data_IF_192894481088
#
_entry.id   IF_192894481088
#
_cell.length_a   1.000
_cell.length_b   1.000
_cell.length_c   1.000
_cell.angle_alpha   90.00
_cell.angle_beta   90.00
_cell.angle_gamma   90.00
#
_symmetry.space_group_name_H-M   'P 1'
#
loop_
_entity.id
_entity.type
_entity.pdbx_description
1 polymer ?
#
# COMPACT_ATOMS: atom_id res chain seq x y z
N UNK A 1 -17.16 1.64 11.51
CA UNK A 1 -18.27 0.89 11.61
C UNK A 1 -18.45 0.69 12.89
N UNK A 2 -19.39 1.42 13.70
CA UNK A 2 -20.04 0.63 14.72
C UNK A 2 -21.08 -0.58 14.34
N UNK A 3 -21.00 -1.80 14.76
CA UNK A 3 -21.18 -2.94 14.33
C UNK A 3 -22.10 -2.81 15.87
N UNK A 4 -23.76 -3.45 14.98
CA UNK A 4 -24.67 -3.66 15.53
C UNK A 4 -24.29 -4.40 17.44
N UNK A 5 -24.54 -3.63 18.70
CA UNK A 5 -24.28 -3.86 19.94
C UNK A 5 -25.09 -5.45 20.49
N UNK A 6 -25.77 -5.61 19.31
CA UNK A 6 -26.75 -6.99 19.48
C UNK A 6 -26.46 -7.78 18.93
N UNK A 7 -26.35 -8.89 18.50
CA UNK A 7 -26.49 -10.38 17.64
C UNK A 7 -27.76 -11.21 17.50
N UNK A 8 -27.74 -11.30 16.45
CA UNK A 8 -29.45 -13.02 16.71
C UNK A 8 -29.01 -14.08 17.04
N UNK A 9 -27.24 -14.25 16.91
CA UNK A 9 -26.79 -15.51 17.32
C UNK A 9 -26.53 -15.53 18.56
N UNK A 10 -27.04 -14.36 19.80
CA UNK A 10 -26.41 -14.13 21.20
C UNK A 10 -26.94 -15.17 21.95
N UNK A 11 -28.49 -15.60 21.31
CA UNK A 11 -28.79 -16.90 22.35
C UNK A 11 -28.38 -18.07 22.76
N UNK A 12 -27.36 -18.24 21.59
CA UNK A 12 -26.94 -19.65 21.69
C UNK A 12 -25.84 -19.64 22.29
N UNK A 13 -25.34 -18.76 22.73
CA UNK A 13 -23.90 -18.47 23.31
C UNK A 13 -24.07 -17.97 24.74
N UNK A 14 -24.86 -16.97 24.62
CA UNK A 14 -25.00 -16.69 25.69
C UNK A 14 -25.25 -17.16 27.03
N UNK A 15 -25.41 -18.33 27.17
CA UNK A 15 -25.67 -19.37 28.60
C UNK A 15 -24.49 -20.32 28.62
N UNK A 16 -23.42 -20.20 27.95
CA UNK A 16 -22.13 -21.18 27.57
C UNK A 16 -21.27 -20.58 28.99
N UNK A 17 -20.52 -21.70 29.60
CA UNK A 17 -19.66 -21.35 30.63
C UNK A 17 -17.97 -21.44 30.28
N UNK A 18 -17.73 -20.68 29.34
CA UNK A 18 -16.40 -21.18 28.96
C UNK A 18 -15.45 -20.54 30.17
N UNK A 19 -14.18 -21.59 30.02
CA UNK A 19 -13.04 -21.77 30.41
C UNK A 19 -11.69 -21.71 29.96
N UNK A 20 -10.84 -21.14 30.03
CA UNK A 20 -9.18 -21.17 29.24
C UNK A 20 -8.64 -22.28 29.81
N UNK A 21 -8.08 -22.82 28.89
CA UNK A 21 -6.94 -23.82 29.40
C UNK A 21 -5.93 -23.49 30.85
N UNK A 22 -5.46 -24.31 31.19
CA UNK A 22 -4.30 -23.87 31.36
C UNK A 22 -3.13 -23.90 31.21
N UNK A 23 -2.21 -24.75 29.84
CA UNK A 23 -1.78 -24.38 28.81
C UNK A 23 -1.70 -23.36 27.98
N UNK A 24 -2.37 -22.13 28.09
CA UNK A 24 -2.52 -21.12 27.41
C UNK A 24 -1.90 -20.00 28.30
N UNK A 25 -0.72 -19.64 27.85
CA UNK A 25 0.02 -18.50 27.26
C UNK A 25 -0.14 -17.04 27.24
N UNK A 26 -0.46 -16.06 27.46
CA UNK A 26 -1.25 -14.55 27.37
C UNK A 26 0.03 -13.74 27.31
N UNK A 27 0.76 -13.01 26.50
CA UNK A 27 1.65 -12.25 27.13
C UNK A 27 1.24 -11.03 26.21
N UNK A 28 1.94 -9.69 27.54
CA UNK A 28 1.45 -8.43 27.21
C UNK A 28 2.31 -8.10 26.51
N UNK A 29 2.15 -7.58 25.15
CA UNK A 29 3.45 -6.63 24.31
C UNK A 29 2.86 -5.21 24.08
N UNK A 30 3.45 -4.75 24.16
CA UNK A 30 3.55 -3.21 24.14
C UNK A 30 4.12 -2.87 22.69
N UNK A 31 3.12 -2.15 21.94
CA UNK A 31 3.55 -1.82 20.89
C UNK A 31 3.33 -0.13 21.01
N UNK A 32 3.99 0.88 20.44
CA UNK A 32 4.64 1.58 21.21
C UNK A 32 3.55 2.59 21.58
N UNK A 33 3.06 2.28 23.08
CA UNK A 33 2.19 2.99 23.61
C UNK A 33 0.66 2.36 24.06
N UNK A 34 0.33 1.25 23.10
CA UNK A 34 -0.80 0.34 22.73
C UNK A 34 -0.63 -0.52 23.35
N UNK A 35 -0.95 -1.40 24.54
CA UNK A 35 -1.16 -2.34 25.20
C UNK A 35 -1.97 -3.57 24.06
N UNK A 36 -1.36 -4.49 23.70
CA UNK A 36 -1.78 -5.72 22.65
C UNK A 36 -1.44 -6.83 23.62
N UNK A 37 -2.64 -8.34 23.02
CA UNK A 37 -2.45 -8.94 24.18
C UNK A 37 -2.02 -10.80 23.27
N UNK A 38 -0.95 -11.39 22.96
CA UNK A 38 -0.76 -12.31 22.61
C UNK A 38 -1.37 -13.46 22.49
N UNK A 39 -2.00 -14.14 22.45
CA UNK A 39 -2.08 -15.70 22.67
C UNK A 39 -1.36 -16.80 21.56
N UNK A 40 -0.73 -17.70 22.42
CA UNK A 40 0.23 -18.16 21.32
C UNK A 40 -0.35 -19.30 21.46
N UNK A 41 -1.04 -19.96 20.12
CA UNK A 41 -1.04 -21.90 20.31
C UNK A 41 0.38 -22.60 20.02
N UNK A 42 0.80 -23.81 21.09
CA UNK A 42 2.08 -24.21 21.10
C UNK A 42 1.66 -25.15 19.94
N UNK A 43 0.51 -25.54 19.63
CA UNK A 43 0.13 -27.15 19.03
C UNK A 43 0.50 -26.40 17.35
N UNK A 44 -0.06 -25.10 17.11
CA UNK A 44 0.17 -24.66 15.54
C UNK A 44 0.82 -23.81 15.43
N UNK A 45 2.00 -23.46 16.20
CA UNK A 45 2.74 -21.67 16.11
C UNK A 45 2.07 -20.45 15.96
N UNK A 46 0.72 -20.37 15.92
CA UNK A 46 0.18 -19.16 15.44
C UNK A 46 -0.16 -18.55 16.74
N UNK A 47 -0.10 -16.78 16.64
CA UNK A 47 -0.37 -15.99 17.37
C UNK A 47 -1.58 -15.40 17.22
N UNK A 48 -2.47 -15.23 18.05
CA UNK A 48 -3.75 -14.28 17.96
C UNK A 48 -3.76 -12.90 18.71
N UNK A 49 -3.72 -11.75 18.44
CA UNK A 49 -4.01 -10.90 19.10
C UNK A 49 -5.15 -10.40 19.12
N UNK A 50 -4.73 -9.91 21.05
CA UNK A 50 -6.23 -9.12 21.14
C UNK A 50 -5.82 -7.79 21.61
N UNK A 51 -7.26 -6.88 21.71
CA UNK A 51 -7.17 -5.71 22.27
C UNK A 51 -7.29 -5.70 23.51
N UNK A 52 -7.15 -4.91 24.56
CA UNK A 52 -7.72 -4.95 25.77
C UNK A 52 -9.16 -5.21 26.39
N UNK A 53 -9.37 -4.27 25.69
CA UNK A 53 -11.32 -4.84 25.94
C UNK A 53 -11.32 -6.83 26.01
N UNK A 54 -10.64 -7.06 24.85
CA UNK A 54 -10.92 -8.49 24.39
C UNK A 54 -10.05 -9.14 25.52
N UNK A 55 -8.68 -8.90 25.96
CA UNK A 55 -8.35 -9.56 26.81
C UNK A 55 -8.80 -9.98 28.52
N UNK A 56 -9.47 -8.06 28.99
CA UNK A 56 -10.09 -8.26 30.14
C UNK A 56 -11.84 -9.30 30.09
N UNK A 57 -12.36 -9.56 28.87
CA UNK A 57 -13.68 -10.34 28.95
C UNK A 57 -12.76 -11.59 29.22
N UNK A 58 -11.46 -12.39 28.36
CA UNK A 58 -10.96 -13.96 28.42
C UNK A 58 -10.27 -13.39 29.46
N UNK A 59 -9.93 -12.53 30.47
CA UNK A 59 -9.42 -12.92 31.89
C UNK A 59 -10.99 -13.00 32.54
N UNK A 60 -11.98 -13.41 32.74
CA UNK A 60 -13.33 -13.83 33.04
C UNK A 60 -13.66 -14.79 33.10
N UNK A 61 -13.32 -15.43 31.93
CA UNK A 61 -13.85 -16.96 31.16
C UNK A 61 -12.95 -17.87 32.38
N UNK A 62 -13.56 -18.38 33.32
CA UNK A 62 -13.71 -19.01 34.72
C UNK A 62 -14.10 -20.23 34.40
N UNK A 63 -14.84 -20.24 33.72
CA UNK A 63 -16.03 -22.04 33.45
C UNK A 63 -17.13 -21.85 34.75
N UNK A 64 -17.30 -20.93 35.04
CA UNK A 64 -18.36 -20.63 36.24
C UNK A 64 -19.67 -19.82 35.96
N UNK A 65 -18.91 -18.66 35.47
CA UNK A 65 -19.79 -17.34 35.17
C UNK A 65 -20.54 -17.66 33.26
N UNK A 66 -21.57 -17.68 33.02
CA UNK A 66 -21.89 -17.86 31.95
C UNK A 66 -21.07 -16.36 30.43
N UNK A 67 -21.39 -16.67 29.74
CA UNK A 67 -20.63 -15.30 28.40
C UNK A 67 -21.50 -14.26 28.54
N UNK A 68 -22.99 -14.57 28.88
CA UNK A 68 -23.97 -13.27 29.02
C UNK A 68 -23.38 -12.45 30.11
N UNK A 69 -23.25 -12.99 31.54
CA UNK A 69 -22.87 -12.39 32.93
C UNK A 69 -21.50 -11.87 32.66
N UNK A 70 -20.51 -12.44 31.65
CA UNK A 70 -18.99 -11.89 31.47
C UNK A 70 -19.26 -10.52 30.14
N UNK A 71 -20.47 -10.55 29.39
CA UNK A 71 -20.36 -9.63 28.33
C UNK A 71 -20.98 -8.88 28.81
N UNK A 72 -22.06 -8.80 30.33
CA UNK A 72 -22.64 -7.65 30.74
C UNK A 72 -21.82 -6.77 31.84
N UNK A 73 -21.23 -7.56 32.58
CA UNK A 73 -19.75 -7.18 33.60
C UNK A 73 -18.72 -6.20 32.45
N UNK A 74 -18.49 -6.68 31.53
CA UNK A 74 -17.85 -5.77 30.18
C UNK A 74 -18.31 -4.69 30.15
N UNK A 75 -19.57 -5.01 29.81
CA UNK A 75 -20.09 -3.62 29.36
C UNK A 75 -20.07 -2.70 30.44
N UNK A 76 -20.67 -2.68 31.47
CA UNK A 76 -20.37 -2.09 32.59
C UNK A 76 -18.81 -1.61 33.31
N UNK A 77 -18.07 -2.42 33.10
CA UNK A 77 -16.51 -1.92 33.42
C UNK A 77 -16.00 -0.90 32.08
N UNK A 78 -16.35 -1.06 31.15
CA UNK A 78 -15.81 -0.62 30.01
C UNK A 78 -16.43 0.10 28.80
N UNK A 79 -17.92 0.44 29.34
CA UNK A 79 -18.82 1.50 28.75
C UNK A 79 -18.93 1.36 27.30
N UNK A 80 -18.34 2.32 26.43
CA UNK A 80 -18.13 2.74 24.96
C UNK A 80 -17.26 1.58 24.37
N UNK A 81 -16.33 1.20 25.37
CA UNK A 81 -15.05 0.41 25.16
C UNK A 81 -15.14 -1.40 24.91
N UNK A 82 -16.56 -1.20 25.44
CA UNK A 82 -16.66 -2.72 25.59
C UNK A 82 -17.27 -3.37 24.59
N UNK A 83 -16.35 -4.85 24.04
CA UNK A 83 -16.76 -5.14 22.59
C UNK A 83 -18.10 -5.38 22.73
N UNK A 84 -18.99 -5.76 21.13
CA UNK A 84 -20.07 -5.77 20.84
C UNK A 84 -20.53 -7.34 21.00
N UNK A 85 -21.70 -7.69 21.10
CA UNK A 85 -22.05 -9.23 20.85
C UNK A 85 -21.34 -10.10 20.46
N UNK A 86 -21.44 -9.68 18.71
CA UNK A 86 -20.28 -9.92 17.51
C UNK A 86 -18.92 -10.47 17.97
N UNK A 87 -18.30 -9.22 18.32
CA UNK A 87 -16.99 -9.06 18.90
C UNK A 87 -17.09 -10.49 19.83
N UNK A 88 -17.71 -10.50 20.80
CA UNK A 88 -17.53 -11.72 21.84
C UNK A 88 -17.89 -12.72 21.14
N UNK A 89 -18.64 -12.88 20.21
CA UNK A 89 -18.99 -14.59 19.60
C UNK A 89 -17.74 -14.78 18.71
N UNK A 90 -17.00 -13.73 18.09
CA UNK A 90 -15.95 -13.96 17.45
C UNK A 90 -14.85 -14.33 18.32
N UNK A 91 -14.30 -13.64 18.96
CA UNK A 91 -13.12 -13.62 20.30
C UNK A 91 -13.47 -15.20 20.84
N UNK A 92 -14.82 -15.76 21.23
CA UNK A 92 -15.05 -17.24 21.51
C UNK A 92 -14.67 -18.01 20.54
N UNK A 93 -15.21 -18.06 18.85
CA UNK A 93 -15.10 -19.23 18.18
C UNK A 93 -13.39 -19.08 17.81
N UNK A 94 -12.21 -17.29 17.74
CA UNK A 94 -11.04 -17.71 17.75
C UNK A 94 -10.53 -18.52 18.85
N UNK A 95 -10.74 -18.18 20.26
CA UNK A 95 -10.42 -18.98 21.44
C UNK A 95 -10.59 -21.14 21.14
N UNK A 96 -11.62 -20.61 20.80
CA UNK A 96 -11.89 -22.06 20.25
C UNK A 96 -11.19 -23.02 19.09
N UNK A 97 -11.23 -22.38 18.28
CA UNK A 97 -10.31 -22.55 17.23
C UNK A 97 -8.77 -22.86 17.67
N UNK A 98 -8.07 -22.01 18.54
CA UNK A 98 -6.86 -22.54 19.07
C UNK A 98 -6.83 -23.50 19.93
N UNK A 99 -7.36 -24.51 20.52
CA UNK A 99 -8.32 -25.32 21.56
C UNK A 99 -7.95 -24.56 22.91
N UNK A 100 -8.17 -23.45 23.04
CA UNK A 100 -7.76 -22.41 24.38
C UNK A 100 -9.10 -22.77 25.35
N UNK A 101 -10.07 -23.04 24.51
CA UNK A 101 -11.04 -23.06 25.89
C UNK A 101 -11.69 -24.31 25.80
N UNK A 102 -11.88 -24.83 27.14
CA UNK A 102 -12.89 -25.61 27.42
C UNK A 102 -14.15 -25.21 27.39
N UNK A 103 -15.10 -25.50 27.26
CA UNK A 103 -16.62 -25.49 27.12
C UNK A 103 -17.60 -26.63 26.87
N UNK A 104 -18.49 -26.87 27.35
CA UNK A 104 -19.64 -27.95 27.00
C UNK A 104 -20.44 -27.71 25.94
N UNK A 105 -19.61 -27.52 24.77
CA UNK A 105 -20.45 -27.11 23.61
C UNK A 105 -21.60 -27.76 23.19
N UNK A 106 -22.51 -27.59 23.31
CA UNK A 106 -23.79 -27.84 22.45
C UNK A 106 -23.34 -28.47 21.18
N UNK A 107 -23.99 -29.21 20.16
CA UNK A 107 -23.54 -29.78 19.38
C UNK A 107 -24.18 -28.63 17.97
N UNK A 108 -24.89 -27.85 18.23
CA UNK A 108 -25.29 -26.39 17.66
C UNK A 108 -24.38 -25.48 17.64
N UNK A 109 -24.05 -25.19 19.17
CA UNK A 109 -23.30 -23.91 19.03
C UNK A 109 -21.50 -24.36 17.88
N UNK A 110 -21.14 -25.58 17.72
CA UNK A 110 -19.97 -26.05 16.59
C UNK A 110 -20.27 -26.12 15.59
N UNK A 111 -21.32 -26.01 15.06
CA UNK A 111 -21.80 -25.57 13.90
C UNK A 111 -21.59 -24.24 13.57
N UNK A 112 -21.97 -23.46 14.49
CA UNK A 112 -21.80 -21.87 14.13
C UNK A 112 -20.59 -21.34 13.97
N UNK A 113 -19.30 -22.22 15.26
CA UNK A 113 -17.78 -22.18 15.11
C UNK A 113 -17.37 -22.46 14.26
N UNK A 114 -17.98 -23.93 13.28
CA UNK A 114 -17.27 -24.23 11.97
C UNK A 114 -17.76 -23.18 10.66
N UNK A 115 -18.72 -22.46 10.84
CA UNK A 115 -19.35 -21.94 9.33
C UNK A 115 -18.63 -20.48 9.88
N UNK A 116 -19.01 -20.13 11.10
CA UNK A 116 -17.95 -18.79 10.86
C UNK A 116 -16.31 -18.80 10.70
N UNK A 117 -15.42 -19.82 11.31
CA UNK A 117 -14.31 -20.25 10.60
C UNK A 117 -14.11 -20.23 8.93
N UNK A 118 -15.23 -20.58 8.39
CA UNK A 118 -15.51 -21.00 6.67
C UNK A 118 -15.77 -19.86 6.47
N UNK A 119 -15.86 -18.79 6.52
CA UNK A 119 -16.68 -17.50 6.37
C UNK A 119 -15.18 -16.75 6.64
N UNK A 120 -14.28 -17.00 7.57
CA UNK A 120 -13.02 -15.69 7.71
C UNK A 120 -12.06 -16.02 7.00
N UNK A 121 -12.02 -17.76 6.87
CA UNK A 121 -11.13 -18.63 6.31
C UNK A 121 -11.48 -18.04 4.92
N UNK A 122 -12.84 -18.23 3.98
CA UNK A 122 -12.66 -17.73 2.38
C UNK A 122 -12.71 -16.23 2.50
N UNK A 123 -12.76 -15.67 3.18
CA UNK A 123 -12.06 -14.23 3.40
C UNK A 123 -10.79 -13.49 3.14
N UNK A 124 -10.05 -14.66 4.03
CA UNK A 124 -8.90 -14.18 4.01
C UNK A 124 -8.22 -15.58 2.79
N UNK A 125 -8.67 -16.68 2.47
CA UNK A 125 -8.62 -17.05 1.18
C UNK A 125 -8.67 -16.28 0.18
N UNK A 126 -9.72 -15.80 -0.17
CA UNK A 126 -9.89 -14.44 -1.43
C UNK A 126 -8.91 -13.64 -1.44
N UNK A 127 -8.64 -13.60 -0.04
CA UNK A 127 -7.41 -12.01 0.07
C UNK A 127 -5.78 -12.36 -0.53
N UNK A 128 -5.91 -14.06 -0.13
CA UNK A 128 -4.32 -14.36 -0.23
C UNK A 128 -4.30 -15.41 -2.14
N UNK A 129 -5.63 -16.24 -2.52
CA UNK A 129 -5.97 -16.59 -3.59
C UNK A 129 -6.18 -15.35 -4.93
N UNK A 130 -5.40 -14.04 -4.48
CA UNK A 130 -5.72 -13.74 -6.35
C UNK A 130 -4.09 -14.29 -6.24
N UNK A 131 -4.22 -15.30 -7.49
CA UNK A 131 -3.24 -16.29 -7.96
C UNK A 131 -1.88 -15.24 -8.37
N UNK A 132 -2.25 -13.58 -8.38
CA UNK A 132 -1.55 -13.36 -8.98
C UNK A 132 -0.32 -11.74 -7.91
N UNK A 133 -0.30 -12.46 -6.36
CA UNK A 133 0.17 -11.46 -5.34
C UNK A 133 0.73 -12.06 -4.74
N UNK A 134 2.10 -12.85 -5.07
CA UNK A 134 2.87 -13.47 -3.79
C UNK A 134 3.13 -12.25 -3.17
N UNK A 135 3.66 -12.35 -2.15
CA UNK A 135 4.60 -11.11 -1.15
C UNK A 135 5.83 -11.70 -0.78
N UNK A 136 7.10 -11.72 -0.89
CA UNK A 136 7.86 -11.73 -0.27
C UNK A 136 8.26 -10.75 0.87
N UNK A 137 8.56 -10.70 1.94
CA UNK A 137 9.12 -9.48 2.97
C UNK A 137 10.44 -9.54 3.14
N UNK A 138 11.26 -8.73 2.37
CA UNK A 138 12.45 -8.75 2.31
C UNK A 138 12.89 -8.64 3.92
N UNK A 139 12.87 -6.88 4.37
CA UNK A 139 13.13 -6.65 5.78
C UNK A 139 12.33 -5.62 5.79
N UNK A 140 12.67 -5.02 7.24
CA UNK A 140 11.44 -4.02 8.87
C UNK A 140 12.79 -2.82 7.91
N UNK A 141 11.85 -1.93 7.38
CA UNK A 141 12.18 -1.13 6.88
C UNK A 141 12.16 1.18 7.86
N UNK A 142 11.49 0.64 9.00
CA UNK A 142 11.06 1.14 10.09
C UNK A 142 11.96 2.48 10.10
N UNK A 143 13.45 1.74 10.68
CA UNK A 143 14.95 2.03 11.10
C UNK A 143 15.29 3.22 9.97
N UNK A 144 15.24 2.86 8.90
CA UNK A 144 15.82 3.10 7.45
C UNK A 144 15.13 4.48 7.38
N UNK A 145 13.74 4.38 7.26
CA UNK A 145 12.87 5.67 6.54
C UNK A 145 12.77 6.31 8.04
N UNK A 146 13.33 6.31 9.35
CA UNK A 146 13.05 7.16 10.58
C UNK A 146 14.45 7.82 10.13
N UNK A 147 16.07 7.70 9.94
CA UNK A 147 16.50 7.81 9.64
C UNK A 147 17.06 9.27 8.92
N UNK A 148 16.36 8.82 7.65
CA UNK A 148 16.37 9.27 6.57
C UNK A 148 15.09 10.47 6.11
N UNK A 149 14.26 10.21 7.16
CA UNK A 149 12.97 11.40 7.20
C UNK A 149 13.44 12.70 7.06
N UNK A 150 14.39 13.34 8.24
CA UNK A 150 15.03 14.29 7.78
C UNK A 150 15.37 14.93 6.84
N UNK A 151 15.70 13.81 5.88
CA UNK A 151 16.22 14.74 4.46
C UNK A 151 15.32 14.65 3.56
N UNK A 152 14.50 14.29 3.87
CA UNK A 152 12.98 13.80 3.05
C UNK A 152 11.96 15.12 3.07
N UNK A 153 11.88 15.23 4.63
CA UNK A 153 10.91 15.84 4.79
C UNK A 153 10.90 17.30 4.19
N UNK A 154 12.05 18.19 4.09
CA UNK A 154 11.82 19.12 2.89
C UNK A 154 11.05 18.67 1.59
N UNK A 155 10.90 17.93 1.29
CA UNK A 155 10.37 17.52 0.27
C UNK A 155 8.64 16.94 0.49
N UNK A 156 7.80 16.95 1.57
CA UNK A 156 7.07 16.65 2.23
C UNK A 156 6.25 17.95 2.33
N UNK A 157 6.57 19.39 2.07
CA UNK A 157 6.60 20.34 2.81
C UNK A 157 5.13 21.05 1.62
N UNK A 158 4.54 22.33 1.96
CA UNK A 158 3.67 22.89 1.10
C UNK A 158 4.51 23.42 0.51
N UNK A 159 5.77 24.28 0.49
CA UNK A 159 6.01 24.88 -0.38
C UNK A 159 6.98 24.24 -1.90
N UNK A 160 7.23 22.60 -1.32
CA UNK A 160 7.50 21.73 -2.26
C UNK A 160 6.56 21.13 -3.13
N UNK A 161 5.06 21.62 -2.34
CA UNK A 161 3.99 21.03 -3.04
C UNK A 161 3.66 21.78 -4.21
N UNK A 162 3.74 23.01 -4.04
CA UNK A 162 3.85 24.43 -4.78
C UNK A 162 4.52 24.51 -6.14
N UNK A 163 5.87 23.88 -5.88
CA UNK A 163 7.40 24.06 -7.06
C UNK A 163 6.69 22.81 -8.10
N UNK A 164 6.15 21.18 -6.96
CA UNK A 164 5.76 20.27 -7.73
C UNK A 164 4.38 20.52 -8.41
N UNK A 165 3.60 21.14 -8.09
CA UNK A 165 2.21 21.54 -9.15
C UNK A 165 2.94 22.72 -9.86
N UNK A 166 3.57 23.49 -9.89
CA UNK A 166 4.14 24.06 -11.49
C UNK A 166 4.75 23.63 -12.29
N UNK A 167 5.85 22.80 -11.94
CA UNK A 167 6.82 21.40 -12.32
C UNK A 167 5.92 20.84 -13.69
N UNK A 168 5.09 20.28 -12.68
CA UNK A 168 4.14 18.95 -13.44
C UNK A 168 2.50 20.29 -14.28
N UNK A 169 1.82 20.92 -14.03
CA UNK A 169 1.35 21.77 -14.92
C UNK A 169 2.49 22.43 -16.42
N UNK A 170 3.72 23.11 -16.04
CA UNK A 170 4.44 23.30 -17.26
C UNK A 170 4.47 22.13 -18.31
N UNK A 171 5.22 20.08 -17.32
CA UNK A 171 5.03 19.49 -18.40
C UNK A 171 4.02 18.74 -18.81
N UNK A 172 2.73 19.25 -18.09
CA UNK A 172 1.17 18.85 -18.96
C UNK A 172 1.03 19.54 -20.17
N UNK A 173 1.59 20.80 -20.14
CA UNK A 173 1.29 22.04 -21.39
C UNK A 173 2.55 21.24 -22.54
N UNK A 174 3.60 21.41 -22.08
CA UNK A 174 4.71 20.46 -22.81
C UNK A 174 4.37 19.36 -23.44
N UNK A 175 3.69 18.52 -23.08
CA UNK A 175 2.95 17.17 -23.35
C UNK A 175 2.13 17.53 -24.23
N UNK A 176 1.04 18.32 -23.96
CA UNK A 176 -0.11 18.66 -24.95
C UNK A 176 0.65 19.13 -26.38
N UNK A 177 1.56 20.06 -25.93
CA UNK A 177 1.86 20.65 -27.32
C UNK A 177 2.95 19.60 -27.85
N UNK A 178 3.26 19.03 -28.05
CA UNK A 178 4.03 17.76 -28.34
C UNK A 178 3.28 16.42 -28.53
N UNK A 179 1.74 16.40 -28.38
CA UNK A 179 1.34 15.07 -28.43
C UNK A 179 1.64 14.14 -29.42
N UNK A 180 1.43 14.84 -30.63
CA UNK A 180 1.76 14.05 -31.71
C UNK A 180 3.08 12.99 -31.92
N UNK A 181 4.53 13.89 -31.15
CA UNK A 181 5.38 12.99 -31.20
C UNK A 181 5.53 12.32 -29.93
N UNK A 182 5.23 12.55 -28.95
CA UNK A 182 4.61 11.42 -27.58
C UNK A 182 4.10 10.09 -28.61
N UNK A 183 2.59 10.56 -29.22
CA UNK A 183 2.18 9.19 -29.76
C UNK A 183 2.19 8.48 -30.94
N UNK A 184 2.85 8.96 -31.76
CA UNK A 184 2.98 8.73 -33.08
C UNK A 184 4.19 7.66 -32.89
N UNK A 185 4.05 6.18 -33.50
CA UNK A 185 4.50 5.13 -33.36
C UNK A 185 5.20 4.48 -32.04
N UNK A 186 4.41 4.68 -30.90
CA UNK A 186 4.23 4.68 -29.21
C UNK A 186 4.31 2.98 -29.24
N UNK A 187 3.59 2.22 -30.57
CA UNK A 187 3.40 0.46 -30.89
C UNK A 187 4.40 -0.11 -30.98
N UNK A 188 5.27 0.38 -31.61
CA UNK A 188 6.30 0.21 -32.85
C UNK A 188 7.29 0.37 -31.69
N UNK A 189 7.67 1.45 -30.62
CA UNK A 189 8.23 2.07 -30.22
C UNK A 189 8.36 1.24 -28.50
N UNK A 190 7.36 0.79 -28.00
CA UNK A 190 7.24 0.22 -26.76
C UNK A 190 7.52 -1.65 -27.34
N UNK A 191 7.05 -1.91 -28.21
CA UNK A 191 7.43 -3.48 -28.22
C UNK A 191 8.29 -3.84 -29.00
N UNK A 192 9.48 -2.60 -29.59
CA UNK A 192 10.71 -3.22 -30.08
C UNK A 192 11.01 -3.78 -28.30
N UNK A 193 12.09 -4.78 -28.58
CA UNK A 193 12.80 -5.43 -27.68
C UNK A 193 13.81 -4.77 -26.65
N UNK A 194 14.70 -3.97 -27.61
CA UNK A 194 15.36 -3.16 -26.99
C UNK A 194 14.32 -2.04 -25.70
N UNK A 195 13.38 -1.53 -26.14
CA UNK A 195 13.01 -0.76 -25.52
C UNK A 195 12.09 -1.43 -24.07
N UNK A 196 12.09 -2.61 -24.40
CA UNK A 196 11.17 -3.43 -23.69
C UNK A 196 11.82 -4.42 -22.50
N UNK A 197 13.23 -4.38 -22.58
CA UNK A 197 14.43 -4.82 -21.96
C UNK A 197 14.22 -3.36 -20.83
N UNK A 198 14.79 -1.73 -21.35
CA UNK A 198 14.49 -0.71 -20.74
C UNK A 198 13.44 -0.73 -20.25
N UNK A 199 12.27 -0.92 -20.51
CA UNK A 199 10.70 -0.43 -19.47
C UNK A 199 10.53 -1.56 -18.45
N UNK A 200 11.24 -2.54 -18.79
CA UNK A 200 11.34 -3.48 -17.35
C UNK A 200 12.45 -3.98 -16.45
N UNK A 201 13.74 -2.85 -16.76
CA UNK A 201 14.09 -2.34 -15.58
C UNK A 201 14.07 -0.92 -14.55
N UNK A 202 13.03 0.04 -15.86
CA UNK A 202 13.08 0.94 -15.06
C UNK A 202 11.18 1.14 -14.61
N UNK A 203 10.66 0.14 -14.93
CA UNK A 203 9.29 0.12 -14.37
C UNK A 203 9.14 -0.27 -12.56
N UNK A 204 10.19 -0.89 -12.13
CA UNK A 204 10.16 -1.39 -10.72
C UNK A 204 11.21 -0.07 -9.76
N UNK A 205 12.09 0.18 -10.56
CA UNK A 205 12.76 1.50 -9.86
C UNK A 205 11.60 2.53 -9.72
N UNK A 206 10.84 3.27 -10.72
CA UNK A 206 9.29 3.76 -10.79
C UNK A 206 8.78 3.61 -9.38
N UNK A 207 8.13 2.58 -9.17
CA UNK A 207 7.61 1.86 -8.26
C UNK A 207 8.46 1.83 -7.24
N UNK A 208 9.66 1.18 -7.18
CA UNK A 208 10.31 1.68 -5.85
C UNK A 208 10.11 3.25 -5.31
N UNK A 209 10.45 4.27 -5.61
CA UNK A 209 10.13 5.46 -5.62
C UNK A 209 8.86 5.98 -5.25
N UNK A 210 7.56 4.90 -6.00
CA UNK A 210 6.55 5.07 -5.76
C UNK A 210 6.01 4.92 -3.72
N UNK A 211 6.12 3.38 -3.41
CA UNK A 211 6.25 2.77 -2.51
C UNK A 211 6.51 3.39 -1.49
N UNK A 212 8.12 3.60 -1.95
CA UNK A 212 8.71 4.98 -0.93
C UNK A 212 8.10 5.76 -0.37
N UNK A 213 7.80 6.73 -1.36
CA UNK A 213 6.72 7.72 -1.18
C UNK A 213 5.37 7.43 -0.16
N UNK A 214 5.21 6.12 0.04
CA UNK A 214 4.01 5.50 0.77
C UNK A 214 4.44 5.76 2.07
N UNK A 215 5.63 4.86 2.47
CA UNK A 215 6.33 4.65 3.55
C UNK A 215 6.97 6.36 4.12
N UNK A 216 6.88 7.00 3.46
CA UNK A 216 7.60 8.11 3.85
C UNK A 216 6.81 8.99 4.10
N UNK A 217 5.53 9.32 3.83
CA UNK A 217 4.24 9.62 3.90
C UNK A 217 3.85 9.16 5.23
N UNK A 218 3.31 7.97 5.62
CA UNK A 218 2.93 7.56 6.85
C UNK A 218 3.79 7.63 8.01
N UNK A 219 5.30 7.62 7.47
CA UNK A 219 6.47 7.86 8.91
C UNK A 219 6.03 9.53 8.87
N UNK A 220 6.32 10.54 7.92
CA UNK A 220 5.90 11.85 8.70
C UNK A 220 4.62 12.08 9.41
N UNK A 221 3.52 11.07 9.14
CA UNK A 221 2.43 11.27 10.48
C UNK A 221 2.28 10.92 11.77
N UNK A 222 3.38 10.41 11.84
CA UNK A 222 3.67 9.13 12.74
C UNK A 222 3.65 7.75 12.78
N UNK A 223 2.56 7.22 11.71
CA UNK A 223 2.62 6.12 11.15
C UNK A 223 4.09 5.27 11.33
N UNK A 224 3.28 3.78 10.90
CA UNK A 224 5.11 3.10 11.21
C UNK A 224 4.64 1.94 9.62
N UNK A 225 5.77 1.36 9.74
CA UNK A 225 6.14 0.99 8.24
C UNK A 225 7.57 -0.55 8.38
N UNK A 226 6.82 -1.46 8.80
CA UNK A 226 7.29 -2.37 9.23
C UNK A 226 7.52 -3.83 8.06
N UNK A 227 7.01 -3.57 6.73
CA UNK A 227 7.46 -4.52 5.90
C UNK A 227 7.53 -3.49 4.88
N UNK A 228 8.46 -4.35 4.33
CA UNK A 228 9.04 -3.47 2.12
C UNK A 228 9.37 -5.02 1.86
N UNK A 229 9.14 -5.41 0.70
CA UNK A 229 9.57 -6.59 -0.27
C UNK A 229 8.89 -6.26 -1.47
N UNK A 230 9.34 -7.60 -2.10
CA UNK A 230 8.80 -7.61 -3.60
C UNK A 230 7.61 -8.61 -3.60
N UNK A 231 6.44 -8.15 -4.56
CA UNK A 231 5.22 -8.61 -5.04
C UNK A 231 5.61 -9.01 -6.48
N UNK A 232 4.90 -10.33 -6.58
CA UNK A 232 5.16 -10.63 -8.18
C UNK A 232 3.71 -10.88 -8.79
N UNK A 233 3.37 -9.74 -9.76
CA UNK A 233 2.65 -9.69 -10.30
C UNK A 233 2.74 -10.06 -11.79
N UNK A 234 1.32 -11.44 -11.95
CA UNK A 234 1.53 -12.33 -13.42
C UNK A 234 3.34 -12.22 -13.32
N UNK A 235 4.18 -12.74 -12.37
CA UNK A 235 5.88 -13.12 -12.43
C UNK A 235 6.31 -11.70 -12.29
N UNK A 236 6.12 -10.54 -12.56
CA UNK A 236 6.53 -9.52 -12.24
C UNK A 236 7.04 -9.05 -11.21
N UNK A 237 8.59 -9.16 -10.72
CA UNK A 237 8.85 -8.40 -9.66
C UNK A 237 8.00 -6.91 -9.18
N UNK A 238 7.51 -6.35 -8.56
CA UNK A 238 7.27 -5.53 -8.01
C UNK A 238 7.26 -5.14 -6.97
N UNK A 239 8.27 -3.78 -6.33
CA UNK A 239 8.94 -3.81 -4.77
C UNK A 239 6.86 -3.13 -4.80
N UNK A 240 6.97 -3.66 -2.98
CA UNK A 240 5.77 -3.09 -2.17
C UNK A 240 6.14 -2.56 -0.95
N UNK A 241 5.60 -1.44 0.08
CA UNK A 241 5.67 -1.20 0.90
C UNK A 241 4.40 -1.55 1.98
N UNK A 242 4.32 -1.77 2.89
CA UNK A 242 2.89 -2.34 3.80
C UNK A 242 2.97 -0.40 4.64
N UNK A 243 2.08 -0.02 3.88
CA UNK A 243 1.28 1.16 4.08
C UNK A 243 -0.08 1.32 4.79
N UNK A 244 -0.25 0.14 5.66
CA UNK A 244 -1.49 -0.01 6.17
C UNK A 244 -2.10 0.86 7.63
N UNK A 245 -0.85 1.27 8.26
CA UNK A 245 -0.96 2.14 9.16
C UNK A 245 -1.72 3.08 9.13
N UNK A 246 -1.81 4.00 7.34
CA UNK A 246 -2.34 5.05 7.35
C UNK A 246 -3.83 5.05 7.49
N UNK A 247 -4.62 4.02 7.29
CA UNK A 247 -5.90 3.22 7.59
C UNK A 247 -6.16 3.75 9.14
N UNK A 248 -5.19 3.74 10.06
CA UNK A 248 -5.15 4.01 11.53
C UNK A 248 -5.21 5.32 11.74
N UNK A 249 -5.16 6.67 10.87
CA UNK A 249 -5.23 7.98 10.70
C UNK A 249 -6.86 8.39 10.88
N UNK A 250 -6.72 9.38 12.28
CA UNK A 250 -8.27 9.97 12.52
C UNK A 250 -8.46 11.21 11.00
N UNK A 251 -7.10 11.63 10.71
CA UNK A 251 -7.19 12.97 9.46
C UNK A 251 -7.68 12.29 8.48
N UNK A 252 -8.73 12.62 7.66
CA UNK A 252 -8.89 11.94 6.43
C UNK A 252 -8.11 12.39 5.55
N UNK A 253 -7.75 13.93 5.44
CA UNK A 253 -6.40 14.70 4.70
C UNK A 253 -5.28 13.98 4.55
N UNK A 254 -4.60 13.35 5.79
CA UNK A 254 -3.69 12.55 5.84
C UNK A 254 -3.64 11.37 5.33
N UNK A 255 -4.81 10.34 5.51
CA UNK A 255 -5.24 9.52 4.55
C UNK A 255 -5.37 9.49 2.71
N UNK A 256 -5.85 10.37 2.91
CA UNK A 256 -5.90 10.99 1.47
C UNK A 256 -4.21 11.59 0.78
N UNK A 257 -4.01 11.54 1.29
CA UNK A 257 -2.56 12.68 1.01
C UNK A 257 -1.71 11.36 1.30
N UNK A 258 -1.25 10.33 1.48
CA UNK A 258 -0.72 8.77 1.88
C UNK A 258 -1.17 8.38 0.48
N UNK A 259 -2.45 8.05 0.37
CA UNK A 259 -3.23 7.36 -0.62
C UNK A 259 -2.64 8.15 -2.21
N UNK A 260 -2.81 9.38 -1.91
CA UNK A 260 -1.80 9.91 -3.53
C UNK A 260 -0.57 10.24 -3.62
N UNK A 261 0.38 10.00 -2.49
CA UNK A 261 1.75 10.60 -2.93
C UNK A 261 2.57 9.81 -3.83
N UNK A 262 2.06 8.18 -3.85
CA UNK A 262 2.38 7.27 -5.06
C UNK A 262 2.25 7.97 -6.60
N UNK A 263 0.74 9.03 -6.77
CA UNK A 263 0.85 9.32 -7.88
C UNK A 263 1.50 10.27 -8.20
N UNK A 264 1.90 11.17 -7.02
CA UNK A 264 2.41 12.53 -7.07
C UNK A 264 4.10 12.29 -7.05
N UNK A 265 4.39 11.50 -6.94
CA UNK A 265 5.90 11.04 -7.40
C UNK A 265 5.98 10.38 -8.42
N UNK A 266 5.25 9.50 -8.79
CA UNK A 266 5.03 9.12 -10.82
C UNK A 266 5.18 10.07 -11.29
N UNK A 267 3.87 11.19 -11.34
CA UNK A 267 3.97 12.75 -11.76
C UNK A 267 4.88 12.96 -12.26
N UNK A 268 5.91 13.41 -10.64
CA UNK A 268 6.89 14.11 -10.66
C UNK A 268 8.15 13.70 -11.46
N UNK A 269 8.23 12.41 -11.80
CA UNK A 269 8.99 11.35 -12.63
C UNK A 269 8.82 11.58 -13.53
N UNK A 270 7.70 11.46 -14.37
CA UNK A 270 7.11 11.54 -15.87
C UNK A 270 7.42 12.93 -15.96
N UNK A 271 7.06 13.76 -15.55
CA UNK A 271 7.47 15.36 -15.55
C UNK A 271 9.21 15.63 -15.88
N UNK A 272 10.04 15.01 -14.99
CA UNK A 272 11.15 14.87 -15.42
C UNK A 272 11.91 14.73 -16.74
N UNK A 273 11.40 13.38 -16.75
CA UNK A 273 11.46 12.30 -17.83
C UNK A 273 11.00 13.07 -19.35
N UNK A 274 10.60 13.93 -19.04
CA UNK A 274 9.63 14.34 -20.43
C UNK A 274 10.74 15.87 -20.65
N UNK A 275 11.28 16.36 -19.75
CA UNK A 275 12.01 17.15 -20.03
C UNK A 275 13.52 17.40 -20.49
N UNK A 276 13.61 15.73 -20.02
CA UNK A 276 14.81 15.04 -20.11
C UNK A 276 14.68 14.97 -22.03
N UNK A 277 13.74 14.48 -22.09
CA UNK A 277 13.33 13.59 -23.60
C UNK A 277 12.90 15.01 -24.67
N UNK A 278 12.79 16.28 -24.18
CA UNK A 278 12.85 17.91 -24.63
C UNK A 278 14.05 18.73 -25.23
N UNK A 279 14.77 18.05 -24.15
CA UNK A 279 15.95 18.27 -24.35
C UNK A 279 17.39 17.57 -25.26
N UNK A 280 16.89 16.57 -25.47
CA UNK A 280 17.56 15.60 -25.77
C UNK A 280 17.07 15.54 -27.45
N UNK A 281 15.56 16.21 -27.84
CA UNK A 281 15.58 16.61 -29.16
C UNK A 281 16.11 18.06 -29.66
N UNK A 282 16.17 18.61 -28.57
CA UNK A 282 16.30 19.98 -29.12
C UNK A 282 18.30 19.92 -29.40
N UNK A 283 18.50 19.14 -28.78
CA UNK A 283 20.24 18.61 -28.96
C UNK A 283 20.60 18.47 -30.23
N UNK A 284 19.51 17.35 -30.72
CA UNK A 284 19.79 16.70 -32.14
C UNK A 284 19.34 17.71 -33.67
N UNK A 285 18.15 18.34 -32.95
CA UNK A 285 18.13 19.56 -34.16
C UNK A 285 19.45 20.50 -33.99
N UNK A 286 20.11 21.28 -33.27
CA UNK A 286 21.08 21.83 -33.13
C UNK A 286 22.48 21.44 -34.04
N UNK A 287 22.49 19.77 -33.98
CA UNK A 287 23.02 18.97 -34.98
C UNK A 287 23.33 19.00 -36.17
N UNK A 288 22.07 19.36 -36.76
CA UNK A 288 22.01 19.66 -38.52
C UNK A 288 21.54 20.73 -38.59
N UNK A 289 21.93 22.06 -37.92
CA UNK A 289 21.76 23.35 -38.27
C UNK A 289 23.25 23.79 -38.63
N UNK A 290 24.17 23.08 -38.22
CA UNK A 290 25.75 23.50 -38.26
C UNK A 290 26.66 23.38 -39.46
N UNK A 291 25.46 22.61 -40.51
CA UNK A 291 26.39 21.98 -41.52
C UNK A 291 25.75 22.44 -42.73
N UNK A 292 24.69 23.72 -43.13
CA UNK A 292 24.24 24.46 -43.68
C UNK A 292 24.76 25.94 -44.01
N UNK A 293 25.99 25.80 -43.84
CA UNK A 293 26.78 27.17 -44.26
C UNK A 293 28.02 27.70 -44.42
N UNK A 294 28.98 27.05 -44.94
CA UNK A 294 30.39 26.85 -45.62
C UNK A 294 30.37 26.34 -46.84
N UNK A 295 29.97 27.01 -47.83
CA UNK A 295 31.29 27.25 -49.04
C UNK A 295 30.91 27.81 -50.18
N UNK A 296 31.24 28.78 -50.77
CA UNK A 296 31.82 29.43 -52.00
C UNK A 296 30.80 30.44 -52.70
N UNK A 297 31.61 31.51 -51.74
CA UNK A 297 31.38 32.98 -53.22
C UNK A 297 32.44 33.35 -53.01
N UNK A 298 32.90 33.11 -54.24
CA UNK A 298 33.97 33.36 -55.16
C UNK A 298 33.80 33.17 -56.66
N UNK A 299 33.45 34.04 -57.70
CA UNK A 299 33.96 35.45 -58.18
C UNK A 299 33.41 35.60 -59.48
N UNK A 300 32.94 36.77 -59.65
CA UNK A 300 32.67 37.36 -60.98
C UNK A 300 33.76 37.82 -61.80
N UNK A 301 33.80 37.70 -63.26
CA UNK A 301 32.68 39.02 -64.26
C UNK A 301 32.52 38.51 -65.28
N UNK A 302 31.39 39.26 -66.45
CA UNK A 302 30.99 39.61 -67.23
C UNK A 302 31.85 39.17 -68.46
N UNK A 303 30.84 38.90 -69.43
CA UNK A 303 30.88 38.65 -70.77
C UNK A 303 29.40 38.41 -72.03
N UNK A 304 28.60 39.30 -71.81
CA UNK A 304 28.43 39.96 -73.38
C UNK A 304 27.97 39.76 -74.31
N UNK A 305 26.52 39.94 -74.69
CA UNK A 305 26.12 39.58 -76.24
C UNK A 305 25.63 37.62 -76.90
N UNK A 306 24.20 38.31 -77.31
CA UNK A 306 23.20 37.61 -78.04
C UNK A 306 24.07 37.74 -79.43
N UNK A 307 22.93 37.74 -80.32
CA UNK A 307 22.39 36.75 -80.66
C UNK A 307 23.11 35.35 -81.86
N UNK A 308 22.02 34.07 -82.80
CA UNK A 308 21.98 34.12 -84.14
C UNK A 308 22.02 32.33 -84.29
N UNK A 309 20.77 32.33 -84.75
CA UNK A 309 20.49 31.31 -85.97
C UNK A 309 20.63 29.78 -86.51
N UNK A 310 19.68 29.14 -86.52
CA UNK A 310 20.34 27.66 -87.14
C UNK A 310 20.69 26.14 -87.28
N UNK A 311 19.91 25.18 -87.01
CA UNK A 311 19.32 24.89 -88.03
C UNK A 311 18.32 23.95 -87.54
#
# INVERSE_FOLDING_TARGET
MAGSLFSPSWYRVKDLKPRLRRHVNIYRHDYRGRIWFILQDLATGRSHRFSPAAYRLVGMLDGERTLGEVWDIANEQLGERAPTQDEAIRLLGQLHAADALVADVSPDSRELFRRHQRHNRMEIKQKIWSPLAVRIPIWDPDRFLTKTLPVVRPLLTRAFALIWLVLVLTAGVFAAMNLGALTSNISDRVLNPGNLAILWLVYPVVKAFHELGHGYAVKKFGGEVHEIGIMFLVLIPVPYVDASAANAFRDKRKRMLVGGIGIMIELLLASIALFVWLNAQSGRGNRRGVQCHVDRRHFHPAVQRQPAIAV
#
